data_IF_948977995446
#
_entry.id   IF_948977995446
#
_cell.length_a   1.000
_cell.length_b   1.000
_cell.length_c   1.000
_cell.angle_alpha   90.00
_cell.angle_beta   90.00
_cell.angle_gamma   90.00
#
_symmetry.space_group_name_H-M   'P 1'
#
loop_
_entity.id
_entity.type
_entity.pdbx_description
1 polymer ?
#
# COMPACT_ATOMS: atom_id res chain seq x y z
N UNK A 1 -2.85 -1.23 9.57
CA UNK A 1 -2.91 -0.91 10.70
C UNK A 1 -4.03 -0.14 11.18
N UNK A 2 -4.81 -0.88 12.27
CA UNK A 2 -6.13 -0.68 12.28
C UNK A 2 -6.23 0.69 12.89
N UNK A 3 -4.89 0.94 14.29
CA UNK A 3 -4.73 1.90 14.98
C UNK A 3 -4.88 3.46 14.30
N UNK A 4 -3.89 3.34 12.73
CA UNK A 4 -4.32 4.33 11.63
C UNK A 4 -5.37 4.77 10.74
N UNK A 5 -6.14 3.57 11.06
CA UNK A 5 -7.33 4.06 10.32
C UNK A 5 -8.46 4.66 11.54
N UNK A 6 -8.28 4.35 12.61
CA UNK A 6 -8.98 4.62 13.70
C UNK A 6 -8.46 6.32 13.78
N UNK A 7 -6.92 6.47 13.95
CA UNK A 7 -6.70 7.48 14.10
C UNK A 7 -7.24 8.99 13.40
N UNK A 8 -7.11 8.05 11.41
CA UNK A 8 -8.02 9.02 10.81
C UNK A 8 -9.63 9.52 11.14
N UNK A 9 -9.89 8.31 11.32
CA UNK A 9 -11.27 8.74 12.16
C UNK A 9 -11.90 9.18 12.87
N UNK A 10 -11.14 9.30 13.79
CA UNK A 10 -11.01 10.39 15.04
C UNK A 10 -10.40 11.40 14.71
N UNK A 11 -9.57 11.86 13.98
CA UNK A 11 -8.90 13.33 13.59
C UNK A 11 -10.49 13.65 12.78
N UNK A 12 -10.76 13.29 11.64
CA UNK A 12 -11.80 13.54 10.92
C UNK A 12 -13.35 13.80 12.37
N UNK A 13 -13.35 13.32 12.93
CA UNK A 13 -14.72 13.58 14.09
C UNK A 13 -14.45 14.29 14.94
N UNK A 14 -12.97 14.61 15.19
CA UNK A 14 -12.67 15.89 16.03
C UNK A 14 -12.84 16.92 15.24
N UNK A 15 -12.10 16.98 13.89
CA UNK A 15 -12.33 18.59 13.13
C UNK A 15 -13.99 18.52 13.04
N UNK A 16 -14.77 17.82 12.81
CA UNK A 16 -16.28 17.96 12.54
C UNK A 16 -16.44 18.71 13.60
N UNK A 17 -16.39 18.31 15.36
CA UNK A 17 -16.68 18.38 16.46
C UNK A 17 -16.29 19.97 16.82
N UNK A 18 -14.86 19.94 16.41
CA UNK A 18 -14.12 21.86 16.39
C UNK A 18 -15.38 22.83 15.70
N UNK A 19 -15.28 22.29 14.36
CA UNK A 19 -15.83 22.98 13.57
C UNK A 19 -17.66 23.37 13.81
N UNK A 20 -17.67 22.47 14.53
CA UNK A 20 -19.17 22.99 14.86
C UNK A 20 -19.36 23.75 16.09
N UNK A 21 -18.77 23.61 17.02
CA UNK A 21 -18.38 24.41 17.99
C UNK A 21 -17.70 25.24 17.90
N UNK A 22 -17.20 26.20 16.65
CA UNK A 22 -16.65 27.07 16.34
C UNK A 22 -17.94 28.04 15.48
N UNK A 23 -18.32 27.02 14.81
CA UNK A 23 -19.88 27.83 14.36
C UNK A 23 -20.65 28.53 15.33
N UNK A 24 -21.21 27.38 15.97
CA UNK A 24 -22.01 27.78 17.35
C UNK A 24 -21.32 28.94 18.28
N UNK A 25 -19.85 28.68 18.51
CA UNK A 25 -19.65 29.92 19.06
C UNK A 25 -19.68 31.27 18.77
N UNK A 26 -19.05 31.33 17.27
CA UNK A 26 -18.86 32.43 16.63
C UNK A 26 -20.39 33.03 16.54
N UNK A 27 -21.45 31.98 16.06
CA UNK A 27 -23.09 32.41 16.20
C UNK A 27 -23.19 33.06 17.18
N UNK A 28 -23.11 32.37 18.39
CA UNK A 28 -23.12 33.09 19.92
C UNK A 28 -22.70 34.33 20.15
N UNK A 29 -21.45 34.39 20.49
CA UNK A 29 -20.62 35.61 20.09
C UNK A 29 -21.45 36.87 19.35
N UNK A 30 -21.36 36.51 18.15
CA UNK A 30 -22.46 37.37 17.03
C UNK A 30 -23.89 37.61 17.66
N UNK A 31 -24.26 37.01 17.97
CA UNK A 31 -25.86 37.21 19.10
C UNK A 31 -25.94 38.18 20.25
N UNK A 32 -24.60 37.96 21.01
CA UNK A 32 -24.34 39.05 22.45
C UNK A 32 -23.99 40.16 21.80
N UNK A 33 -22.98 40.07 21.23
CA UNK A 33 -22.31 41.48 20.64
C UNK A 33 -23.02 42.43 19.73
N UNK A 34 -24.16 41.78 19.01
CA UNK A 34 -25.11 42.51 17.64
C UNK A 34 -26.55 42.67 18.06
N UNK A 35 -27.06 42.26 19.07
CA UNK A 35 -28.42 42.38 19.34
C UNK A 35 -29.29 41.23 18.61
N UNK A 36 -30.65 41.34 18.82
CA UNK A 36 -31.19 40.32 18.43
C UNK A 36 -32.14 40.81 16.54
N UNK A 37 -31.56 42.19 16.20
CA UNK A 37 -32.25 42.65 15.28
C UNK A 37 -32.35 41.84 13.93
N UNK A 38 -33.08 41.95 13.40
CA UNK A 38 -33.35 41.57 11.99
C UNK A 38 -32.53 42.16 10.78
N UNK A 39 -31.87 42.08 9.85
CA UNK A 39 -31.46 42.77 9.05
C UNK A 39 -29.49 42.08 8.74
N UNK A 40 -29.12 43.55 8.54
CA UNK A 40 -27.64 43.63 8.65
C UNK A 40 -26.96 42.54 9.48
N UNK A 41 -27.54 42.82 10.57
CA UNK A 41 -26.76 41.95 12.12
C UNK A 41 -26.81 40.63 12.07
N UNK A 42 -27.74 40.11 10.86
CA UNK A 42 -28.26 38.37 10.85
C UNK A 42 -26.79 38.25 10.01
N UNK A 43 -26.55 39.05 8.68
CA UNK A 43 -25.74 38.74 7.81
C UNK A 43 -24.54 39.09 8.45
N UNK A 44 -23.63 39.74 9.49
CA UNK A 44 -22.86 40.16 10.12
C UNK A 44 -22.46 38.78 10.89
N UNK A 45 -23.55 38.43 12.09
CA UNK A 45 -23.67 37.34 12.54
C UNK A 45 -22.86 35.89 11.63
N UNK A 46 -23.39 35.41 10.30
CA UNK A 46 -23.02 34.14 9.50
C UNK A 46 -21.37 34.40 9.26
N UNK A 47 -21.25 35.83 8.64
CA UNK A 47 -19.73 36.27 8.17
C UNK A 47 -18.70 36.20 9.72
N UNK A 48 -19.35 36.48 10.70
CA UNK A 48 -18.67 35.64 11.65
C UNK A 48 -18.53 34.52 12.72
N UNK A 49 -19.28 33.79 11.94
CA UNK A 49 -19.25 32.35 12.30
C UNK A 49 -18.60 31.62 11.27
N UNK A 50 -18.57 32.05 10.02
CA UNK A 50 -17.98 31.65 9.01
C UNK A 50 -16.20 31.92 9.48
N UNK A 51 -16.03 33.03 9.82
CA UNK A 51 -14.85 34.04 9.80
C UNK A 51 -14.06 32.81 11.04
N UNK A 52 -14.77 32.80 12.03
CA UNK A 52 -14.25 31.54 13.00
C UNK A 52 -13.58 30.10 12.71
N UNK A 53 -14.17 29.58 11.63
CA UNK A 53 -14.09 28.39 11.15
C UNK A 53 -13.11 28.42 10.35
N UNK A 54 -12.34 29.25 9.61
CA UNK A 54 -11.22 29.90 9.22
C UNK A 54 -9.83 29.63 9.76
N UNK A 55 -10.32 30.90 10.93
CA UNK A 55 -9.53 30.69 12.45
C UNK A 55 -9.39 29.65 13.26
N UNK A 56 -10.01 28.77 13.46
CA UNK A 56 -9.74 27.31 14.07
C UNK A 56 -9.63 26.00 13.06
N UNK A 57 -9.52 26.34 11.38
CA UNK A 57 -9.00 25.42 10.91
C UNK A 57 -7.88 25.58 10.13
N UNK A 58 -7.71 26.90 10.19
CA UNK A 58 -6.72 27.36 8.65
C UNK A 58 -5.35 26.84 9.77
N UNK A 59 -5.22 26.90 10.98
CA UNK A 59 -3.34 26.12 11.59
C UNK A 59 -3.49 25.12 11.77
N UNK A 60 -4.65 23.90 11.59
CA UNK A 60 -4.76 22.45 11.75
C UNK A 60 -3.94 22.76 10.05
N UNK A 61 -4.23 22.58 9.09
CA UNK A 61 -3.85 22.40 7.63
C UNK A 61 -2.63 22.91 7.84
N UNK A 62 -2.31 24.14 8.20
CA UNK A 62 -0.86 24.47 7.88
C UNK A 62 0.03 23.44 8.71
N UNK A 63 -0.46 23.47 10.13
CA UNK A 63 0.21 22.23 10.57
C UNK A 63 0.68 20.98 10.37
N UNK A 64 -0.04 20.37 9.56
CA UNK A 64 -0.26 19.31 8.88
C UNK A 64 0.74 19.31 7.34
N UNK A 65 0.48 20.38 6.30
CA UNK A 65 1.06 20.46 5.56
C UNK A 65 2.44 20.72 5.78
N UNK A 66 2.94 21.24 7.17
CA UNK A 66 4.20 21.66 7.91
C UNK A 66 5.25 20.17 8.02
N UNK A 67 4.25 19.57 9.08
CA UNK A 67 4.97 18.29 9.26
C UNK A 67 4.29 17.20 8.29
N UNK A 68 3.98 17.21 7.18
CA UNK A 68 4.49 16.66 5.81
C UNK A 68 5.58 16.93 4.92
N UNK A 69 5.66 18.02 4.96
CA UNK A 69 7.06 18.96 4.53
C UNK A 69 7.98 18.27 5.28
N UNK A 70 8.07 18.75 6.39
CA UNK A 70 9.59 17.73 7.51
C UNK A 70 9.61 16.41 7.38
N UNK A 71 8.79 15.70 7.40
CA UNK A 71 8.84 13.76 6.98
C UNK A 71 9.41 14.03 6.05
N UNK A 72 8.90 14.57 4.54
CA UNK A 72 9.70 14.23 3.10
C UNK A 72 10.79 14.94 3.51
N UNK A 73 11.41 15.68 3.88
CA UNK A 73 13.00 16.53 4.35
C UNK A 73 14.04 15.59 4.53
N UNK A 74 13.26 15.32 5.95
CA UNK A 74 13.89 14.19 7.11
C UNK A 74 13.82 13.01 6.68
N UNK A 75 13.10 12.16 5.57
CA UNK A 75 13.20 11.11 4.85
C UNK A 75 14.41 11.17 3.62
N UNK A 76 14.10 12.49 2.83
CA UNK A 76 14.97 12.36 1.71
C UNK A 76 16.80 12.52 2.69
N UNK A 77 16.74 13.52 3.25
CA UNK A 77 18.39 13.88 4.37
C UNK A 77 18.54 11.88 4.77
N UNK A 78 17.87 11.37 5.61
CA UNK A 78 18.36 10.55 5.99
C UNK A 78 18.31 9.30 4.96
N UNK A 79 17.65 8.86 3.75
CA UNK A 79 17.85 8.01 2.98
C UNK A 79 19.21 8.26 1.85
N UNK A 80 19.36 9.56 1.96
CA UNK A 80 20.44 10.45 0.53
C UNK A 80 21.70 9.54 1.81
N UNK A 81 21.66 10.08 2.68
CA UNK A 81 22.99 9.51 3.61
C UNK A 81 23.06 7.74 3.60
N UNK A 82 21.96 7.31 4.15
CA UNK A 82 22.37 5.79 4.28
C UNK A 82 22.24 4.60 3.19
N UNK A 83 21.49 5.09 1.88
CA UNK A 83 21.64 4.31 0.88
C UNK A 83 22.90 4.21 0.07
N UNK A 84 23.43 5.05 -0.23
CA UNK A 84 25.01 4.92 -0.21
C UNK A 84 26.13 3.92 0.24
N UNK A 85 25.82 4.05 1.65
CA UNK A 85 26.15 3.27 2.38
C UNK A 85 26.34 1.54 2.14
N UNK A 86 24.99 1.73 1.78
CA UNK A 86 24.71 0.12 1.55
C UNK A 86 24.85 -0.58 -0.06
N UNK A 87 24.32 0.42 -1.18
CA UNK A 87 24.54 0.23 -2.09
C UNK A 87 24.97 1.98 -2.87
N UNK A 88 25.69 2.57 -3.35
CA UNK A 88 26.05 4.02 -4.30
C UNK A 88 25.05 3.97 -5.43
N UNK A 89 24.76 3.26 -6.08
CA UNK A 89 23.93 2.95 -7.27
C UNK A 89 22.56 3.09 -6.96
N UNK A 90 21.93 2.96 -5.92
CA UNK A 90 20.41 2.93 -5.18
C UNK A 90 20.47 4.66 -4.73
N UNK A 91 19.28 5.28 -5.51
CA UNK A 91 18.86 6.34 -5.10
C UNK A 91 17.64 6.74 -4.70
N UNK A 92 17.09 7.43 -3.59
CA UNK A 92 15.61 7.64 -2.83
C UNK A 92 14.97 9.12 -3.91
N UNK A 93 13.94 9.07 -4.22
CA UNK A 93 13.18 9.87 -5.09
C UNK A 93 12.03 9.84 -4.69
N UNK A 94 11.66 10.96 -3.68
CA UNK A 94 10.39 11.34 -3.27
C UNK A 94 9.16 11.62 -4.26
N UNK A 95 8.97 12.27 -5.36
CA UNK A 95 8.84 12.82 -6.48
C UNK A 95 8.36 11.62 -7.27
N UNK A 96 9.29 10.29 -7.16
CA UNK A 96 8.94 9.28 -8.55
C UNK A 96 8.03 8.90 -7.72
N UNK A 97 7.15 7.49 -8.56
CA UNK A 97 6.50 6.30 -7.74
C UNK A 97 6.58 5.55 -8.87
N UNK A 98 6.29 4.15 -8.35
CA UNK A 98 6.35 3.02 -9.49
C UNK A 98 4.44 2.67 -9.49
N UNK A 99 4.60 2.58 -10.68
CA UNK A 99 2.95 2.87 -11.76
C UNK A 99 2.33 1.45 -10.95
N UNK A 100 0.77 1.74 -11.32
CA UNK A 100 -0.08 0.29 -11.53
C UNK A 100 0.22 -0.44 -12.40
N UNK A 101 0.83 -0.19 -13.01
CA UNK A 101 0.77 -1.14 -14.26
C UNK A 101 1.93 -2.19 -13.57
N UNK A 102 3.23 -1.98 -13.41
CA UNK A 102 4.17 -2.54 -12.87
C UNK A 102 3.75 -3.92 -11.57
N UNK A 103 2.67 -3.30 -10.67
CA UNK A 103 2.38 -3.83 -9.45
C UNK A 103 1.09 -5.14 -10.36
N UNK A 104 0.59 -4.54 -11.07
CA UNK A 104 -0.27 -5.62 -12.26
C UNK A 104 0.19 -6.72 -12.72
N UNK A 105 1.46 -5.91 -13.32
CA UNK A 105 1.92 -6.68 -14.43
C UNK A 105 2.74 -7.95 -12.96
N UNK A 106 3.22 -7.64 -12.08
CA UNK A 106 3.56 -8.82 -10.64
C UNK A 106 2.93 -9.99 -10.81
N UNK A 107 1.63 -9.86 -10.93
CA UNK A 107 0.82 -10.80 -11.11
C UNK A 107 0.68 -11.71 -9.70
N UNK A 108 0.89 -11.16 -8.54
CA UNK A 108 1.07 -11.57 -7.27
C UNK A 108 -0.38 -11.33 -6.54
N UNK A 109 -1.21 -10.60 -7.28
CA UNK A 109 -2.90 -10.30 -6.21
C UNK A 109 -3.82 -10.58 -7.39
N UNK A 110 -4.47 -11.52 -7.03
CA UNK A 110 -5.61 -11.08 -7.46
C UNK A 110 -6.83 -9.96 -7.17
N UNK A 111 -7.79 -9.26 -7.89
CA UNK A 111 -8.36 -8.43 -7.79
C UNK A 111 -9.51 -8.30 -8.52
N UNK A 112 -10.51 -7.36 -8.20
CA UNK A 112 -11.87 -7.34 -9.67
C UNK A 112 -11.87 -6.07 -10.17
N UNK A 113 -11.26 -4.92 -9.35
CA UNK A 113 -11.45 -3.58 -9.46
C UNK A 113 -10.39 -2.63 -8.40
N UNK A 114 -9.30 -2.40 -9.17
CA UNK A 114 -8.48 -1.89 -8.12
C UNK A 114 -8.83 -0.14 -7.83
N UNK A 115 -9.13 0.64 -6.39
CA UNK A 115 -9.68 1.37 -6.58
C UNK A 115 -8.76 2.90 -6.16
N UNK A 116 -7.82 2.31 -5.09
CA UNK A 116 -6.69 3.09 -4.58
C UNK A 116 -5.67 2.83 -4.66
N UNK A 117 -4.56 3.38 -5.38
CA UNK A 117 -3.18 3.11 -5.36
C UNK A 117 -2.41 4.34 -4.83
N UNK A 118 -1.75 3.79 -3.77
CA UNK A 118 -0.97 4.89 -3.69
C UNK A 118 0.47 4.91 -3.09
N UNK A 119 1.10 5.23 -4.02
CA UNK A 119 2.98 4.87 -4.04
C UNK A 119 3.48 6.37 -3.42
N UNK A 120 4.27 5.68 -2.29
CA UNK A 120 5.37 6.30 -1.82
C UNK A 120 6.71 5.81 -1.16
N UNK A 121 7.93 6.26 -1.18
CA UNK A 121 9.10 6.08 -0.47
C UNK A 121 9.83 5.26 -2.34
N UNK A 122 9.99 5.67 -2.96
CA UNK A 122 10.25 4.75 -4.02
C UNK A 122 12.05 4.94 -4.44
N UNK A 123 12.68 4.03 -4.76
CA UNK A 123 14.17 3.61 -4.71
C UNK A 123 14.07 3.01 -6.24
N UNK A 124 15.18 3.66 -6.70
CA UNK A 124 15.95 3.19 -8.11
C UNK A 124 17.27 3.37 -7.73
N UNK A 125 17.87 1.87 -8.92
CA UNK A 125 19.17 2.65 -9.34
C UNK A 125 19.32 3.62 -10.41
N UNK A 126 20.47 4.05 -11.40
CA UNK A 126 20.28 4.98 -12.39
C UNK A 126 19.48 4.49 -13.63
N UNK A 127 19.84 3.01 -13.80
CA UNK A 127 19.19 2.65 -15.15
C UNK A 127 17.80 1.93 -14.93
N UNK A 128 17.49 1.60 -13.45
CA UNK A 128 16.11 1.21 -13.15
C UNK A 128 15.85 -0.29 -13.45
N UNK A 129 17.19 -0.89 -13.56
CA UNK A 129 17.31 -2.57 -13.05
C UNK A 129 16.62 -3.10 -11.99
N UNK A 130 16.49 -2.07 -11.10
CA UNK A 130 16.09 -2.52 -9.17
C UNK A 130 15.28 -1.35 -9.41
N UNK A 131 13.67 -1.19 -9.17
CA UNK A 131 13.26 -0.45 -8.25
C UNK A 131 11.92 -0.95 -7.46
N UNK A 132 12.37 0.12 -6.70
CA UNK A 132 11.38 0.05 -4.97
C UNK A 132 10.36 0.66 -4.54
N UNK A 133 9.30 0.53 -4.46
CA UNK A 133 8.41 1.68 -3.20
C UNK A 133 7.32 0.76 -2.66
N UNK A 134 7.12 1.77 -1.06
CA UNK A 134 6.10 1.56 -0.41
C UNK A 134 4.41 1.27 -1.22
N UNK A 135 3.67 0.66 -1.14
CA UNK A 135 2.10 0.55 -1.79
C UNK A 135 1.18 0.44 -0.69
N UNK A 136 0.00 1.32 -0.82
CA UNK A 136 -1.04 1.13 -0.25
C UNK A 136 -2.18 1.09 -1.34
N UNK A 137 -2.28 -0.25 -1.62
CA UNK A 137 -3.76 -0.67 -2.73
C UNK A 137 -5.04 -0.97 -1.86
N UNK A 138 -5.59 -0.27 -2.70
CA UNK A 138 -7.45 -1.06 -2.21
C UNK A 138 -8.39 -1.34 -3.40
N UNK A 139 -9.17 -2.28 -3.33
CA UNK A 139 -9.51 -2.75 -4.65
C UNK A 139 -11.21 -2.85 -4.15
N UNK A 140 -11.97 -2.47 -4.82
CA UNK A 140 -13.54 -2.48 -4.83
C UNK A 140 -14.42 -4.25 -5.10
N UNK A 141 -14.91 -4.99 -4.01
CA UNK A 141 -15.46 -5.90 -4.84
C UNK A 141 -17.12 -6.31 -4.71
N UNK A 142 -17.22 -6.10 -5.70
CA UNK A 142 -19.17 -6.09 -5.96
C UNK A 142 -20.05 -7.69 -5.92
N UNK A 143 -20.57 -7.44 -4.65
CA UNK A 143 -21.06 -8.86 -4.57
C UNK A 143 -22.30 -8.89 -4.47
N UNK A 144 -23.20 -9.33 -5.40
CA UNK A 144 -25.09 -9.60 -5.52
C UNK A 144 -25.59 -10.55 -4.46
N UNK A 145 -25.94 -9.58 -2.97
CA UNK A 145 -26.53 -10.76 -2.24
C UNK A 145 -28.43 -10.31 -2.31
N UNK A 146 -29.04 -11.43 -2.45
CA UNK A 146 -30.62 -11.17 -2.18
C UNK A 146 -31.06 -10.16 -3.33
N UNK A 147 -30.51 -9.94 -4.42
CA UNK A 147 -31.08 -8.74 -5.51
C UNK A 147 -30.70 -7.46 -5.35
N UNK A 148 -29.76 -7.33 -4.11
CA UNK A 148 -28.88 -5.68 -3.89
C UNK A 148 -27.19 -6.20 -4.14
N UNK A 149 -26.86 -5.05 -4.82
CA UNK A 149 -25.48 -4.71 -5.17
C UNK A 149 -24.94 -3.96 -3.87
N UNK A 150 -23.73 -4.66 -3.38
CA UNK A 150 -23.34 -4.57 -1.83
C UNK A 150 -21.76 -4.09 -2.82
N UNK A 151 -21.44 -3.24 -2.12
CA UNK A 151 -19.97 -2.74 -2.76
C UNK A 151 -18.91 -2.73 -1.61
N UNK A 152 -18.44 -3.64 -1.59
CA UNK A 152 -17.05 -3.83 -0.46
C UNK A 152 -15.38 -3.06 -0.56
N UNK A 153 -15.25 -2.60 0.08
CA UNK A 153 -13.78 -2.15 -0.01
C UNK A 153 -13.02 -3.16 0.90
N UNK A 154 -11.63 -3.49 0.31
CA UNK A 154 -10.76 -4.12 1.08
C UNK A 154 -9.21 -4.07 0.61
N UNK A 155 -8.62 -3.84 1.55
CA UNK A 155 -6.76 -3.68 1.59
C UNK A 155 -6.77 -5.11 0.86
N UNK A 156 -6.07 -4.77 -0.65
CA UNK A 156 -5.27 -5.70 -1.20
C UNK A 156 -4.01 -5.58 -0.98
N UNK A 157 -3.58 -4.81 -1.17
CA UNK A 157 -1.83 -4.80 -0.91
C UNK A 157 -2.01 -3.47 0.22
N UNK A 158 -0.59 -3.74 0.88
CA UNK A 158 -0.10 -2.49 1.70
C UNK A 158 1.51 -3.57 2.15
N UNK A 159 2.62 -2.78 1.70
CA UNK A 159 4.05 -2.65 2.11
C UNK A 159 4.93 -2.48 1.28
N UNK A 160 5.90 -3.03 1.09
CA UNK A 160 7.25 -2.80 -0.45
C UNK A 160 6.73 -3.86 -1.19
N UNK A 161 6.90 -3.14 -2.41
CA UNK A 161 6.92 -4.05 -3.93
C UNK A 161 8.34 -3.78 -4.56
N UNK A 162 9.38 -4.48 -4.98
CA UNK A 162 10.34 -4.58 -5.05
C UNK A 162 10.49 -4.85 -6.77
N UNK A 163 10.82 -4.21 -8.15
CA UNK A 163 10.81 -4.69 -9.02
C UNK A 163 12.13 -4.76 -9.55
N UNK A 164 12.81 -5.88 -9.97
CA UNK A 164 14.24 -6.45 -10.50
C UNK A 164 14.43 -6.78 -11.56
N UNK A 165 15.20 -6.81 -12.50
CA UNK A 165 15.96 -7.22 -13.64
C UNK A 165 16.69 -8.80 -12.96
N UNK A 166 16.09 -9.57 -13.11
CA UNK A 166 16.31 -11.17 -12.98
C UNK A 166 17.89 -11.37 -13.56
N UNK A 167 18.04 -11.11 -14.93
CA UNK A 167 19.21 -11.49 -15.90
C UNK A 167 19.02 -12.88 -16.31
N UNK A 168 17.71 -13.43 -16.34
CA UNK A 168 17.77 -15.03 -16.72
C UNK A 168 16.73 -14.71 -17.71
N UNK A 169 16.52 -15.20 -18.82
CA UNK A 169 15.33 -15.52 -19.32
C UNK A 169 14.50 -16.22 -19.08
N UNK A 170 13.25 -16.11 -18.85
CA UNK A 170 12.33 -16.99 -18.63
C UNK A 170 11.26 -17.07 -19.38
N UNK A 171 10.98 -18.58 -19.65
CA UNK A 171 9.65 -18.16 -20.74
C UNK A 171 8.16 -18.72 -19.71
N UNK A 172 8.38 -19.65 -18.81
CA UNK A 172 7.10 -19.38 -17.81
C UNK A 172 7.10 -18.63 -16.99
N UNK A 173 6.18 -18.79 -15.66
CA UNK A 173 6.01 -18.09 -14.47
C UNK A 173 6.02 -18.88 -13.55
N UNK A 174 6.58 -18.30 -12.77
CA UNK A 174 7.22 -18.85 -11.52
C UNK A 174 6.77 -18.19 -10.22
N UNK A 175 5.58 -18.79 -8.88
CA UNK A 175 5.95 -17.77 -8.48
C UNK A 175 6.28 -18.76 -6.67
N UNK A 176 6.55 -17.66 -5.47
CA UNK A 176 6.80 -18.19 -4.14
C UNK A 176 5.42 -17.25 -3.55
N UNK A 177 5.07 -18.01 -2.78
CA UNK A 177 4.21 -17.77 -1.77
C UNK A 177 4.29 -18.10 -0.22
N UNK A 178 4.02 -17.52 0.67
CA UNK A 178 4.44 -18.33 2.09
C UNK A 178 3.55 -19.19 2.45
N UNK A 179 4.00 -20.30 3.20
CA UNK A 179 3.42 -21.71 3.28
C UNK A 179 2.11 -21.22 4.11
N UNK A 180 1.89 -20.17 4.48
CA UNK A 180 0.53 -19.68 5.04
C UNK A 180 -0.93 -19.76 4.04
N UNK A 181 -0.51 -19.35 3.22
CA UNK A 181 -1.09 -19.73 2.42
C UNK A 181 -1.99 -20.98 1.63
N UNK A 182 -0.79 -22.16 2.09
CA UNK A 182 -1.16 -23.60 2.15
C UNK A 182 -2.05 -23.70 3.27
N UNK A 183 -1.63 -23.24 4.39
CA UNK A 183 -3.00 -23.35 5.35
C UNK A 183 -4.41 -23.04 5.10
N UNK A 184 -4.76 -21.57 4.47
CA UNK A 184 -5.81 -20.77 3.71
C UNK A 184 -6.68 -21.83 2.88
N UNK A 185 -5.59 -22.47 2.10
CA UNK A 185 -6.28 -22.94 0.42
C UNK A 185 -6.71 -24.77 0.61
N UNK A 186 -6.04 -25.33 1.66
CA UNK A 186 -5.65 -26.92 2.17
C UNK A 186 -5.18 -27.57 0.59
N UNK A 187 -5.41 -29.19 0.63
CA UNK A 187 -4.53 -29.78 -0.63
C UNK A 187 -4.72 -28.97 -1.83
N UNK A 188 -5.78 -29.02 -2.24
CA UNK A 188 -6.43 -27.88 -3.64
C UNK A 188 -5.63 -26.64 -3.86
N UNK A 189 -4.60 -26.45 -3.09
CA UNK A 189 -4.16 -24.90 -3.01
C UNK A 189 -3.86 -24.49 -4.63
N UNK A 190 -3.17 -25.50 -5.37
CA UNK A 190 -2.66 -25.06 -6.90
C UNK A 190 -4.29 -24.66 -7.76
N UNK A 191 -4.92 -25.50 -7.19
CA UNK A 191 -6.30 -25.77 -8.29
C UNK A 191 -6.93 -23.86 -8.14
N UNK A 192 -7.15 -23.87 -6.57
CA UNK A 192 -7.51 -22.47 -6.03
C UNK A 192 -6.69 -21.41 -6.31
N UNK A 193 -5.34 -21.61 -6.33
CA UNK A 193 -4.45 -20.38 -7.27
C UNK A 193 -4.70 -19.95 -8.42
N UNK A 194 -5.02 -21.02 -9.28
CA UNK A 194 -5.02 -21.20 -10.87
C UNK A 194 -6.66 -20.58 -10.66
N UNK A 195 -7.37 -21.00 -10.18
CA UNK A 195 -8.75 -19.63 -10.24
C UNK A 195 -8.84 -18.62 -9.62
N UNK A 196 -8.05 -18.36 -8.81
CA UNK A 196 -8.06 -16.90 -8.15
C UNK A 196 -7.14 -16.08 -9.54
N UNK A 197 -6.21 -16.88 -10.05
CA UNK A 197 -5.09 -16.07 -10.99
C UNK A 197 -5.66 -16.01 -12.63
N UNK A 198 -6.90 -16.88 -12.55
CA UNK A 198 -7.10 -17.47 -13.98
C UNK A 198 -6.02 -17.78 -14.49
N UNK A 199 -5.51 -18.58 -14.55
CA UNK A 199 -4.32 -19.35 -14.88
C UNK A 199 -4.29 -20.97 -14.87
N UNK A 200 -4.82 -21.84 -15.59
CA UNK A 200 -4.56 -23.14 -15.33
C UNK A 200 -3.89 -23.85 -15.50
N UNK A 201 -2.52 -23.34 -15.98
CA UNK A 201 -0.85 -23.99 -16.17
C UNK A 201 -0.16 -24.28 -14.91
N UNK A 202 -0.49 -23.17 -13.69
CA UNK A 202 0.49 -23.30 -12.78
C UNK A 202 0.40 -24.97 -11.93
N UNK A 203 1.47 -25.67 -11.47
CA UNK A 203 1.35 -26.40 -10.57
C UNK A 203 2.93 -26.42 -9.57
N UNK A 204 2.28 -26.72 -8.39
CA UNK A 204 3.47 -27.34 -7.43
C UNK A 204 5.01 -27.79 -7.75
N UNK A 205 5.74 -26.80 -7.60
CA UNK A 205 6.98 -27.00 -7.91
C UNK A 205 7.67 -27.44 -6.78
N UNK A 206 7.93 -28.60 -6.26
CA UNK A 206 8.79 -28.96 -5.32
C UNK A 206 10.26 -28.80 -5.20
N UNK A 207 10.68 -28.22 -3.84
CA UNK A 207 12.30 -27.67 -4.07
C UNK A 207 12.74 -28.47 -3.00
N UNK A 208 14.13 -28.77 -3.34
CA UNK A 208 14.94 -29.61 -2.41
C UNK A 208 15.12 -29.05 -1.24
N UNK A 209 15.22 -28.02 -0.61
CA UNK A 209 15.66 -27.20 0.58
C UNK A 209 14.70 -27.71 1.65
N UNK A 210 14.55 -28.40 2.80
CA UNK A 210 13.24 -28.75 3.44
C UNK A 210 12.95 -27.28 4.62
N UNK A 211 13.85 -26.29 4.76
CA UNK A 211 13.83 -25.24 5.24
C UNK A 211 13.10 -24.14 4.44
N UNK A 212 13.07 -24.70 3.34
CA UNK A 212 12.26 -23.02 2.53
C UNK A 212 10.98 -23.79 2.43
N UNK A 213 10.72 -25.11 1.95
CA UNK A 213 9.44 -25.56 1.97
C UNK A 213 8.28 -25.78 2.82
N UNK A 214 9.02 -25.33 4.43
CA UNK A 214 8.45 -25.39 5.40
C UNK A 214 8.06 -23.77 5.58
N UNK A 215 8.58 -22.92 4.60
CA UNK A 215 8.29 -21.33 4.90
C UNK A 215 7.20 -21.21 4.00
N UNK A 216 7.82 -21.82 2.37
CA UNK A 216 7.00 -21.18 1.05
C UNK A 216 6.91 -22.42 0.52
N UNK A 217 5.48 -21.86 -0.59
CA UNK A 217 4.94 -22.84 -1.67
C UNK A 217 5.77 -22.34 -2.41
N UNK A 218 6.14 -22.99 -4.15
CA UNK A 218 6.10 -22.52 -5.13
C UNK A 218 4.93 -23.14 -6.41
N UNK A 219 5.01 -22.26 -7.20
CA UNK A 219 4.01 -22.75 -8.12
C UNK A 219 4.80 -22.43 -9.48
N UNK A 220 4.52 -22.69 -10.67
CA UNK A 220 5.02 -22.65 -11.89
C UNK A 220 4.71 -22.90 -13.20
N UNK A 221 4.58 -22.48 -14.08
CA UNK A 221 4.09 -23.23 -15.19
C UNK A 221 5.25 -24.11 -15.91
N UNK A 222 6.43 -24.08 -15.22
CA UNK A 222 7.50 -25.07 -15.65
C UNK A 222 8.08 -25.47 -14.41
N UNK A 223 8.43 -26.60 -13.98
CA UNK A 223 9.22 -27.01 -12.54
C UNK A 223 10.37 -27.00 -13.00
N UNK A 224 10.71 -27.60 -14.05
CA UNK A 224 12.49 -27.55 -14.20
C UNK A 224 12.79 -26.29 -14.16
N UNK A 225 12.01 -25.13 -15.20
CA UNK A 225 12.74 -23.63 -14.74
C UNK A 225 12.10 -23.12 -13.57
N UNK A 226 11.39 -23.94 -12.90
CA UNK A 226 11.22 -22.87 -11.21
C UNK A 226 12.60 -23.34 -10.62
N UNK A 227 13.37 -24.48 -10.72
CA UNK A 227 14.35 -24.82 -10.27
C UNK A 227 15.75 -24.16 -10.25
N UNK A 228 15.73 -24.21 -11.73
CA UNK A 228 16.90 -23.15 -12.46
C UNK A 228 16.54 -21.89 -12.47
N UNK A 229 15.66 -21.48 -11.89
CA UNK A 229 15.64 -19.69 -11.08
C UNK A 229 15.70 -19.63 -9.93
N UNK A 230 14.93 -20.87 -8.75
CA UNK A 230 15.34 -20.78 -7.29
C UNK A 230 16.63 -21.59 -7.32
N UNK A 231 17.74 -21.06 -7.52
CA UNK A 231 18.99 -21.74 -7.35
C UNK A 231 19.44 -22.28 -5.65
N UNK A 232 20.32 -23.38 -5.16
CA UNK A 232 20.31 -23.28 -4.03
C UNK A 232 20.49 -21.80 -3.27
N UNK A 233 21.61 -20.76 -4.00
CA UNK A 233 22.02 -19.54 -3.26
C UNK A 233 20.72 -18.48 -3.19
N UNK A 234 19.66 -18.75 -4.19
CA UNK A 234 18.70 -17.69 -4.10
C UNK A 234 17.83 -18.61 -3.19
N UNK A 235 17.66 -19.35 -2.73
CA UNK A 235 16.49 -20.14 -2.08
C UNK A 235 16.74 -20.04 -0.58
N UNK A 236 17.95 -19.98 -0.37
CA UNK A 236 19.22 -19.31 1.38
C UNK A 236 18.75 -18.01 1.47
N UNK A 237 19.10 -17.15 0.14
CA UNK A 237 18.83 -15.30 0.72
C UNK A 237 17.56 -15.24 1.01
N UNK A 238 16.48 -16.30 0.29
CA UNK A 238 14.80 -15.84 0.58
C UNK A 238 14.66 -16.10 1.80
N UNK A 239 15.32 -17.35 2.27
CA UNK A 239 15.11 -18.04 3.62
C UNK A 239 15.59 -17.09 4.55
N UNK A 240 16.29 -16.30 4.54
CA UNK A 240 17.49 -15.34 5.47
C UNK A 240 16.56 -14.42 5.66
N UNK A 241 15.91 -13.70 4.42
CA UNK A 241 15.25 -12.51 4.20
C UNK A 241 13.41 -12.86 5.39
N UNK A 242 12.89 -14.15 5.10
CA UNK A 242 11.75 -13.81 5.77
C UNK A 242 11.87 -14.23 7.51
N UNK A 243 13.27 -14.94 7.41
CA UNK A 243 13.43 -15.25 8.75
C UNK A 243 14.09 -13.81 9.83
N UNK A 244 14.53 -12.67 8.97
CA UNK A 244 14.93 -11.33 9.53
C UNK A 244 13.36 -11.00 9.83
N UNK A 245 12.91 -10.43 9.04
CA UNK A 245 11.71 -9.76 9.03
C UNK A 245 10.33 -10.25 9.48
N UNK A 246 10.13 -11.51 9.72
CA UNK A 246 8.78 -12.27 10.24
C UNK A 246 7.52 -11.75 9.15
N UNK A 247 7.77 -11.07 8.09
CA UNK A 247 6.55 -10.66 7.13
C UNK A 247 6.28 -11.54 6.31
N UNK A 248 5.17 -11.81 5.46
CA UNK A 248 4.57 -12.45 4.73
C UNK A 248 5.75 -11.94 2.87
N UNK A 249 6.51 -13.15 2.69
CA UNK A 249 7.31 -12.52 1.38
C UNK A 249 6.48 -13.26 -0.32
N UNK A 250 6.13 -12.77 -0.37
CA UNK A 250 5.34 -12.85 -2.39
C UNK A 250 6.52 -12.39 -3.12
N UNK A 251 6.44 -13.35 -4.16
CA UNK A 251 7.72 -13.46 -4.99
C UNK A 251 7.51 -13.87 -6.62
N UNK A 252 7.56 -13.19 -7.62
CA UNK A 252 6.94 -13.69 -8.88
C UNK A 252 8.06 -13.28 -9.91
N UNK A 253 8.45 -14.78 -10.57
CA UNK A 253 9.43 -14.39 -11.62
C UNK A 253 8.69 -14.63 -12.96
N UNK A 254 8.47 -13.70 -13.90
CA UNK A 254 8.04 -13.52 -15.15
C UNK A 254 8.71 -12.63 -15.82
N UNK A 255 8.76 -13.32 -16.89
CA UNK A 255 9.97 -13.15 -18.12
C UNK A 255 11.21 -12.31 -17.66
N UNK A 256 11.60 -11.35 -17.46
CA UNK A 256 12.91 -10.99 -16.72
C UNK A 256 12.94 -10.36 -15.99
N UNK A 257 11.23 -10.12 -14.64
CA UNK A 257 11.90 -9.51 -13.91
C UNK A 257 10.40 -10.76 -12.89
#
# INVERSE_FOLDING_TARGET
DPKLALNNTRVSVLTLIFSAIAIGGGYLIGTLFLGSEFGLSFMLKWMLAIGSVFVFLGPYFLLKKLEDRFTNHFKETLFSLSLPAIDKTIQYQASSVLTQQQFVNSKLFTYQRIDTFKCRDYFANADKTFEGSYLDVMQIEQTQSNGKSETKYSQLFKGYLFVTDFNKQTQGETYVFPDSARMLFGENTAERINELIHRPALKLAIMEDPVFEKLFAVYSTDAVEARFILSPKLIERITELKQHFYQDIHISFIQNK
#
